data_IF_856164271486
#
_entry.id   IF_856164271486
#
_cell.length_a   1.000
_cell.length_b   1.000
_cell.length_c   1.000
_cell.angle_alpha   90.00
_cell.angle_beta   90.00
_cell.angle_gamma   90.00
#
_symmetry.space_group_name_H-M   'P 1'
#
loop_
_entity.id
_entity.type
_entity.pdbx_description
1 polymer ?
#
# COMPACT_ATOMS: atom_id res chain seq x y z
N UNK A 1 2.38 12.16 2.37
CA UNK A 1 1.58 13.08 1.68
C UNK A 1 2.04 13.93 0.43
N UNK A 2 2.61 14.96 0.80
CA UNK A 2 3.06 15.79 0.00
C UNK A 2 4.04 15.59 -1.14
N UNK A 3 5.02 14.90 -1.02
CA UNK A 3 5.94 14.43 -2.04
C UNK A 3 5.62 13.27 -2.72
N UNK A 4 4.77 12.56 -2.73
CA UNK A 4 4.04 11.89 -3.83
C UNK A 4 2.43 12.61 -4.28
N UNK A 5 1.85 13.75 -4.13
CA UNK A 5 1.08 14.65 -3.74
C UNK A 5 1.40 15.29 -5.32
N UNK A 6 2.99 16.01 -5.17
CA UNK A 6 3.63 16.97 -5.91
C UNK A 6 4.28 15.87 -7.15
N UNK A 7 4.41 14.53 -7.05
CA UNK A 7 4.94 13.71 -8.13
C UNK A 7 3.54 13.31 -9.03
N UNK A 8 2.61 13.33 -8.23
CA UNK A 8 1.35 13.29 -8.95
C UNK A 8 0.52 13.94 -9.61
N UNK A 9 0.47 15.35 -9.17
CA UNK A 9 0.28 16.51 -9.63
C UNK A 9 1.09 17.02 -11.29
N UNK A 10 2.71 16.62 -11.11
CA UNK A 10 3.48 16.49 -12.45
C UNK A 10 3.20 15.29 -13.27
N UNK A 11 2.84 14.22 -12.70
CA UNK A 11 2.56 12.96 -13.69
C UNK A 11 1.45 12.32 -13.38
N UNK A 12 0.19 12.87 -13.78
CA UNK A 12 -0.92 12.42 -13.38
C UNK A 12 -1.64 11.07 -13.69
N UNK A 13 -1.69 10.06 -12.78
CA UNK A 13 -2.34 8.85 -13.25
C UNK A 13 -0.92 7.77 -13.46
N UNK A 14 0.25 8.39 -13.18
CA UNK A 14 1.34 7.68 -13.07
C UNK A 14 1.67 7.12 -12.32
N UNK A 15 1.60 7.42 -11.03
CA UNK A 15 2.00 7.35 -9.63
C UNK A 15 1.49 6.42 -8.56
N UNK A 16 2.49 5.18 -8.31
CA UNK A 16 1.67 4.56 -7.06
C UNK A 16 2.30 4.76 -6.24
N UNK A 17 1.56 4.50 -4.44
CA UNK A 17 2.70 4.50 -3.63
C UNK A 17 2.62 3.37 -3.34
N UNK A 18 3.98 2.42 -2.68
CA UNK A 18 4.36 1.39 -2.17
C UNK A 18 4.69 1.56 -0.56
N UNK A 19 3.91 1.17 0.47
CA UNK A 19 4.18 1.22 1.60
C UNK A 19 4.91 -0.21 2.61
N UNK A 20 6.11 -0.23 3.09
CA UNK A 20 6.19 -1.47 3.77
C UNK A 20 6.46 -1.27 5.39
N UNK A 21 6.59 -2.32 5.99
CA UNK A 21 6.69 -1.78 7.37
C UNK A 21 8.19 -2.00 7.92
N UNK A 22 8.91 -3.47 7.41
CA UNK A 22 10.33 -3.53 7.65
C UNK A 22 11.12 -2.33 6.12
N UNK A 23 12.37 -1.61 6.36
CA UNK A 23 12.88 -1.29 6.12
C UNK A 23 13.59 -2.48 4.65
N UNK A 24 13.56 -1.92 3.71
CA UNK A 24 14.30 -2.81 2.68
C UNK A 24 16.07 -3.45 2.69
N UNK A 25 16.59 -2.53 3.66
CA UNK A 25 17.82 -1.88 3.75
C UNK A 25 18.19 -3.16 5.09
N UNK A 26 19.88 -3.34 4.92
CA UNK A 26 20.91 -3.59 6.18
C UNK A 26 20.49 -2.50 7.75
N UNK A 27 20.49 -3.66 8.78
CA UNK A 27 20.47 -2.75 10.07
C UNK A 27 20.80 -1.54 10.13
N UNK A 28 22.02 -1.36 10.14
CA UNK A 28 22.63 -0.05 9.98
C UNK A 28 22.49 0.90 9.07
N UNK A 29 22.13 1.21 8.15
CA UNK A 29 20.92 1.67 7.04
C UNK A 29 20.02 2.28 8.15
N UNK A 30 19.31 1.07 8.77
CA UNK A 30 17.95 1.34 8.89
C UNK A 30 18.53 2.24 10.45
N UNK A 31 19.07 2.06 11.34
CA UNK A 31 19.89 3.08 12.51
C UNK A 31 19.80 4.66 11.79
N UNK A 32 20.60 4.74 10.84
CA UNK A 32 20.78 5.66 9.83
C UNK A 32 19.69 6.69 10.03
N UNK A 33 18.70 6.26 9.08
CA UNK A 33 17.61 6.70 8.30
C UNK A 33 16.49 6.96 9.21
N UNK A 34 16.34 5.84 10.63
CA UNK A 34 15.76 6.50 11.72
C UNK A 34 16.15 7.00 13.09
N UNK A 35 17.65 7.90 12.64
CA UNK A 35 17.62 8.23 13.96
C UNK A 35 17.10 9.26 14.65
N UNK A 36 16.15 9.68 14.37
CA UNK A 36 15.18 10.84 14.86
C UNK A 36 13.91 10.12 15.27
N UNK A 37 13.00 9.19 14.57
CA UNK A 37 12.07 8.25 14.56
C UNK A 37 12.30 7.49 15.91
N UNK A 38 11.58 7.70 16.90
CA UNK A 38 11.17 7.69 17.90
C UNK A 38 9.83 6.81 18.07
N UNK A 39 9.31 6.51 16.45
CA UNK A 39 7.90 6.40 16.10
C UNK A 39 7.72 4.44 16.77
N UNK A 40 6.65 4.27 16.89
CA UNK A 40 6.55 2.88 17.45
C UNK A 40 6.29 2.28 16.00
N UNK A 41 7.02 1.10 15.94
CA UNK A 41 6.61 0.23 14.55
C UNK A 41 4.68 -0.51 14.70
N UNK A 42 4.58 -0.37 15.82
CA UNK A 42 2.93 -0.91 15.97
C UNK A 42 2.12 0.53 15.74
N UNK A 43 2.53 1.94 15.04
CA UNK A 43 1.68 2.75 14.68
C UNK A 43 1.48 2.60 13.36
N UNK A 44 2.32 1.63 12.52
CA UNK A 44 2.31 1.69 10.83
C UNK A 44 0.75 1.48 10.29
N UNK A 45 -0.29 0.38 10.99
CA UNK A 45 -1.47 0.57 10.69
C UNK A 45 -2.38 1.93 10.38
N UNK A 46 -2.01 2.26 11.86
CA UNK A 46 -2.93 3.62 11.86
C UNK A 46 -2.45 4.96 10.71
N UNK A 47 -0.55 4.73 10.40
CA UNK A 47 -0.01 6.03 9.50
C UNK A 47 -0.63 5.53 8.38
N UNK A 48 -0.84 4.15 7.91
CA UNK A 48 -1.37 3.98 5.91
C UNK A 48 -2.63 4.14 6.52
N UNK A 49 -3.65 4.01 7.37
CA UNK A 49 -4.94 4.35 7.47
C UNK A 49 -4.92 6.32 7.26
N UNK A 50 -4.55 6.62 7.99
CA UNK A 50 -4.41 8.33 7.80
C UNK A 50 -4.05 9.07 6.16
N UNK A 51 -2.91 8.18 6.16
CA UNK A 51 -2.17 8.47 4.88
C UNK A 51 -3.33 8.43 3.59
N UNK A 52 -3.88 7.24 3.32
CA UNK A 52 -5.01 6.68 2.64
C UNK A 52 -6.16 7.75 2.93
N UNK A 53 -6.71 7.92 4.18
CA UNK A 53 -7.77 9.25 4.82
C UNK A 53 -7.44 10.69 3.60
N UNK A 54 -6.05 11.08 3.45
CA UNK A 54 -5.94 12.23 2.89
C UNK A 54 -5.83 12.22 1.38
N UNK A 55 -5.43 11.02 0.63
CA UNK A 55 -5.44 10.66 -0.34
C UNK A 55 -6.90 11.25 -0.91
N UNK A 56 -7.55 10.02 -0.59
CA UNK A 56 -9.36 9.78 -0.65
C UNK A 56 -10.08 11.44 -0.13
N UNK A 57 -9.34 12.52 0.45
CA UNK A 57 -10.13 13.29 1.08
C UNK A 57 -11.24 13.07 1.97
N UNK A 58 -11.36 12.01 2.71
CA UNK A 58 -12.49 11.40 3.70
C UNK A 58 -12.79 12.40 4.70
N UNK A 59 -12.00 13.06 5.32
CA UNK A 59 -11.95 14.64 6.57
C UNK A 59 -12.60 15.85 5.07
N UNK A 60 -13.78 16.18 5.25
CA UNK A 60 -13.80 17.45 4.59
C UNK A 60 -13.00 18.62 4.93
N UNK A 61 -12.82 18.56 6.52
CA UNK A 61 -12.12 19.67 7.52
C UNK A 61 -10.99 18.62 8.46
N UNK A 62 -9.91 18.02 7.96
CA UNK A 62 -8.31 17.93 8.51
C UNK A 62 -8.00 18.84 9.27
N UNK A 63 -7.58 18.54 10.48
CA UNK A 63 -6.48 19.29 11.55
C UNK A 63 -5.35 19.73 10.53
N UNK A 64 -4.63 18.66 10.08
CA UNK A 64 -3.53 18.73 8.74
C UNK A 64 -4.09 18.30 7.66
N UNK A 65 -3.95 19.67 6.63
CA UNK A 65 -4.36 19.08 5.14
C UNK A 65 -2.95 19.13 4.75
N UNK A 66 -2.26 18.11 4.07
CA UNK A 66 -0.90 17.58 3.14
C UNK A 66 -1.10 18.51 1.65
N UNK A 67 -0.31 19.90 1.36
CA UNK A 67 -0.85 20.11 -0.02
C UNK A 67 0.79 20.41 -0.67
N UNK A 68 0.89 19.95 -2.25
CA UNK A 68 -0.07 19.11 -2.54
C UNK A 68 -0.10 17.49 -2.18
N UNK A 69 -1.22 16.57 -2.66
CA UNK A 69 -1.40 15.41 -1.64
C UNK A 69 -2.69 15.21 -1.32
N UNK A 70 -3.60 16.18 -1.42
CA UNK A 70 -4.98 15.98 -0.34
C UNK A 70 -6.20 16.16 -1.38
N UNK A 71 -6.29 14.39 -1.25
CA UNK A 71 -7.96 14.50 -2.15
C UNK A 71 -7.07 13.67 -3.75
N UNK A 72 -6.09 13.55 -3.73
CA UNK A 72 -4.95 13.04 -5.21
C UNK A 72 -5.08 11.87 -5.28
N UNK A 73 -6.18 10.94 -4.80
CA UNK A 73 -6.37 9.66 -5.17
C UNK A 73 -5.11 8.60 -5.39
N UNK A 74 -4.16 8.68 -5.05
CA UNK A 74 -3.17 8.02 -5.24
C UNK A 74 -3.09 6.36 -4.73
N UNK A 75 -3.31 6.05 -5.62
CA UNK A 75 -3.20 4.07 -5.38
C UNK A 75 -2.23 3.62 -4.29
N UNK A 76 -2.43 3.50 -2.98
CA UNK A 76 -1.74 3.10 -2.02
C UNK A 76 -1.80 1.16 -2.32
N UNK A 77 -0.59 0.77 -2.01
CA UNK A 77 -0.27 -0.25 -1.88
C UNK A 77 0.97 -1.12 -0.67
N UNK A 78 0.49 -1.96 -0.14
CA UNK A 78 1.08 -2.35 0.83
C UNK A 78 1.77 -3.43 0.29
N UNK A 79 3.24 -3.47 0.87
CA UNK A 79 4.33 -4.12 0.60
C UNK A 79 4.62 -5.49 1.71
N UNK A 80 5.04 -6.25 1.37
CA UNK A 80 5.48 -7.32 2.73
C UNK A 80 6.33 -8.90 2.10
N UNK A 81 6.56 -9.44 3.03
CA UNK A 81 6.91 -10.87 2.84
C UNK A 81 6.33 -11.96 4.36
N UNK A 82 6.00 -10.92 4.56
CA UNK A 82 5.11 -11.87 5.63
C UNK A 82 3.40 -11.82 5.23
N UNK A 83 3.07 -12.92 6.39
CA UNK A 83 1.17 -12.56 6.35
C UNK A 83 0.96 -11.37 7.37
N UNK A 84 1.65 -11.07 8.30
CA UNK A 84 1.20 -9.84 8.56
C UNK A 84 1.35 -8.61 7.49
N UNK A 85 1.86 -8.77 6.54
CA UNK A 85 1.13 -7.46 5.51
C UNK A 85 0.26 -7.54 4.80
N UNK A 86 0.04 -9.51 4.86
CA UNK A 86 -1.10 -9.20 3.73
C UNK A 86 -2.67 -9.10 4.82
N UNK A 87 -2.24 -9.62 5.89
CA UNK A 87 -3.77 -9.34 6.54
C UNK A 87 -3.82 -8.06 6.65
N UNK A 88 -2.81 -7.16 6.69
CA UNK A 88 -3.43 -5.59 7.21
C UNK A 88 -3.68 -5.26 5.69
N UNK A 89 -3.33 -5.65 4.22
CA UNK A 89 -3.71 -4.99 3.26
C UNK A 89 -4.88 -5.72 2.93
N UNK A 90 -5.60 -6.89 3.17
CA UNK A 90 -6.82 -6.92 3.38
C UNK A 90 -7.82 -6.77 4.07
N UNK A 91 -7.53 -6.52 5.77
CA UNK A 91 -8.06 -5.48 6.67
C UNK A 91 -8.55 -3.86 6.10
N UNK A 92 -7.59 -3.52 5.60
CA UNK A 92 -8.00 -2.41 4.72
C UNK A 92 -8.17 -2.26 3.77
N UNK A 93 -8.70 -3.20 3.03
CA UNK A 93 -8.84 -2.99 1.95
C UNK A 93 -7.86 -2.64 0.42
N UNK A 94 -6.59 -2.41 0.88
CA UNK A 94 -5.84 -1.81 -0.07
C UNK A 94 -5.47 -3.40 -1.10
N UNK A 95 -4.82 -2.99 -2.19
CA UNK A 95 -3.67 -3.77 -2.94
C UNK A 95 -2.51 -4.20 -2.84
N UNK A 96 -1.77 -5.50 -2.62
CA UNK A 96 -1.01 -6.49 -1.31
C UNK A 96 -0.07 -6.79 -2.89
N UNK A 97 1.30 -6.50 -2.60
CA UNK A 97 2.34 -7.07 -2.95
C UNK A 97 3.30 -7.61 -2.42
N UNK A 98 3.38 -9.01 -2.89
CA UNK A 98 4.06 -9.90 -1.67
C UNK A 98 5.61 -10.06 -2.25
N UNK A 99 6.52 -10.11 -1.51
CA UNK A 99 8.63 -9.97 -2.03
C UNK A 99 8.49 -10.89 -1.95
N UNK A 100 8.02 -12.08 -2.32
CA UNK A 100 8.32 -13.34 -3.06
C UNK A 100 9.79 -13.84 -3.29
N UNK A 101 10.82 -13.03 -3.50
CA UNK A 101 12.36 -12.88 -3.52
C UNK A 101 13.09 -13.06 -2.32
N UNK A 102 12.19 -12.69 -1.23
CA UNK A 102 12.76 -12.59 0.16
C UNK A 102 12.30 -14.19 1.05
N UNK A 103 10.87 -14.29 0.61
CA UNK A 103 10.03 -15.23 1.75
C UNK A 103 9.39 -16.16 0.37
N UNK A 104 10.09 -16.77 -0.59
CA UNK A 104 9.10 -18.04 -1.27
C UNK A 104 7.80 -18.75 -0.89
N UNK A 105 8.82 -19.49 0.02
CA UNK A 105 7.68 -20.52 0.82
C UNK A 105 6.34 -19.82 1.44
N UNK A 106 6.54 -18.67 2.07
CA UNK A 106 5.44 -18.16 2.35
C UNK A 106 4.24 -17.69 1.49
N UNK A 107 4.75 -17.33 0.38
CA UNK A 107 4.45 -16.85 -0.80
C UNK A 107 2.33 -17.29 -1.11
N UNK A 108 1.82 -18.86 -1.26
CA UNK A 108 0.99 -19.37 -1.59
C UNK A 108 0.10 -18.65 -0.21
N UNK A 109 0.27 -18.98 1.10
CA UNK A 109 -0.08 -18.95 2.59
C UNK A 109 -0.56 -17.48 2.93
N UNK A 110 0.11 -16.64 2.31
CA UNK A 110 0.21 -14.81 2.55
C UNK A 110 -0.97 -14.33 1.37
N UNK A 111 -1.31 -14.70 0.18
CA UNK A 111 -2.24 -14.77 -0.92
C UNK A 111 -3.31 -15.45 -0.42
N UNK A 112 -3.56 -16.87 0.11
CA UNK A 112 -4.76 -17.53 0.49
C UNK A 112 -5.55 -16.56 1.62
N UNK A 113 -4.60 -16.26 2.57
CA UNK A 113 -5.13 -15.55 3.80
C UNK A 113 -5.78 -13.55 3.56
N UNK A 114 -4.73 -13.05 2.56
CA UNK A 114 -5.59 -12.04 1.95
C UNK A 114 -6.64 -12.17 1.21
N UNK A 115 -6.62 -12.79 0.13
CA UNK A 115 -8.36 -13.43 -0.61
C UNK A 115 -8.90 -13.48 0.03
N UNK A 116 -8.61 -14.53 1.82
CA UNK A 116 -9.97 -14.61 2.34
C UNK A 116 -10.96 -13.71 3.52
N UNK A 117 -9.42 -12.75 3.50
CA UNK A 117 -10.06 -11.58 4.62
C UNK A 117 -10.30 -10.56 3.66
N UNK A 118 -10.16 -10.27 2.55
CA UNK A 118 -10.30 -9.10 1.76
C UNK A 118 -11.81 -8.36 1.90
N UNK A 119 -11.33 -7.35 2.95
CA UNK A 119 -12.86 -6.22 3.00
C UNK A 119 -12.49 -5.10 1.78
N UNK A 120 -13.61 -5.25 0.55
CA UNK A 120 -13.45 -3.92 -0.32
C UNK A 120 -13.46 -2.62 0.74
N UNK A 121 -12.81 -1.78 0.59
CA UNK A 121 -13.22 0.21 0.49
C UNK A 121 -14.26 0.47 -0.19
N UNK A 122 -15.59 1.02 0.36
CA UNK A 122 -16.23 0.83 -0.80
C UNK A 122 -15.79 2.53 -1.08
N UNK A 123 -14.98 3.13 -0.93
CA UNK A 123 -14.54 4.31 -1.87
C UNK A 123 -13.25 4.09 -2.69
N UNK A 124 -12.58 3.09 -2.96
CA UNK A 124 -11.52 2.86 -3.82
C UNK A 124 -12.14 2.03 -4.65
N UNK A 125 -11.73 2.48 -5.91
CA UNK A 125 -12.13 2.02 -7.87
C UNK A 125 -11.45 1.05 -7.86
N UNK A 126 -12.22 -0.12 -8.01
CA UNK A 126 -12.20 -1.33 -9.13
C UNK A 126 -11.56 -0.45 -10.17
N UNK A 127 -9.87 0.00 -9.49
CA UNK A 127 -9.42 0.18 -11.30
C UNK A 127 -9.20 -0.83 -11.84
N UNK A 128 -10.15 -1.30 -12.68
CA UNK A 128 -9.15 -2.48 -13.79
C UNK A 128 -7.41 -1.93 -14.32
N UNK A 129 -6.21 -2.86 -13.38
CA UNK A 129 -5.56 -3.12 -13.59
C UNK A 129 -5.43 -4.05 -14.64
N UNK A 130 -5.26 -3.65 -15.80
CA UNK A 130 -5.28 -4.90 -17.26
C UNK A 130 -3.64 -4.89 -16.86
N UNK A 131 -3.59 -6.10 -16.84
CA UNK A 131 -2.26 -7.41 -17.76
C UNK A 131 -1.13 -6.30 -18.29
N UNK A 132 -0.18 -5.86 -17.36
CA UNK A 132 1.11 -5.97 -17.37
C UNK A 132 1.89 -7.33 -18.36
N UNK A 133 1.91 -7.27 -19.36
CA UNK A 133 2.96 -8.00 -20.35
C UNK A 133 4.00 -8.58 -19.47
N UNK A 134 3.75 -9.76 -19.59
CA UNK A 134 5.25 -10.94 -19.29
C UNK A 134 6.29 -10.27 -19.10
N UNK A 135 7.52 -9.41 -18.44
CA UNK A 135 8.93 -9.09 -18.90
C UNK A 135 9.25 -9.49 -16.77
N UNK A 136 10.04 -10.71 -16.06
CA UNK A 136 10.61 -10.63 -16.02
C UNK A 136 11.20 -9.85 -14.39
N UNK A 137 10.13 -9.96 -13.56
CA UNK A 137 10.34 -9.39 -12.47
C UNK A 137 8.91 -9.62 -11.82
N UNK A 138 10.00 -11.06 -10.21
CA UNK A 138 8.78 -11.59 -9.52
C UNK A 138 8.52 -10.95 -8.07
N UNK A 139 7.57 -10.06 -9.31
CA UNK A 139 6.41 -9.04 -7.94
C UNK A 139 4.97 -9.66 -8.55
N UNK A 140 4.34 -11.07 -7.54
CA UNK A 140 3.78 -11.40 -7.58
C UNK A 140 2.41 -10.48 -6.77
N UNK A 141 1.42 -9.96 -8.00
CA UNK A 141 0.65 -9.09 -7.69
C UNK A 141 -0.90 -9.61 -7.55
N UNK A 142 -1.40 -9.59 -6.40
CA UNK A 142 -2.89 -10.33 -5.99
C UNK A 142 -4.16 -9.17 -6.09
N UNK A 143 -4.52 -8.96 -7.10
CA UNK A 143 -5.59 -8.33 -7.13
C UNK A 143 -7.33 -8.98 -6.74
N UNK A 144 -7.74 -8.57 -5.97
CA UNK A 144 -8.71 -9.02 -5.81
C UNK A 144 -10.12 -8.79 -6.80
N UNK A 145 -10.97 -10.19 -7.68
CA UNK A 145 -11.71 -10.11 -8.84
C UNK A 145 -12.53 -9.73 -8.56
N UNK A 146 -13.05 -8.44 -8.45
CA UNK A 146 -14.34 -7.69 -8.29
C UNK A 146 -15.36 -8.42 -9.37
N UNK A 147 -16.07 -9.29 -9.06
CA UNK A 147 -17.33 -10.28 -9.25
C UNK A 147 -18.37 -8.91 -9.48
N UNK A 148 -18.50 -8.36 -10.12
CA UNK A 148 -19.70 -7.31 -10.56
C UNK A 148 -20.69 -8.69 -10.13
N UNK A 149 -21.70 -7.63 -9.85
CA UNK A 149 -23.11 -8.36 -9.35
C UNK A 149 -23.62 -8.03 -10.79
N UNK A 150 -24.26 -9.18 -11.76
CA UNK A 150 -25.36 -8.71 -13.04
C UNK A 150 -26.02 -7.83 -12.46
#
# INVERSE_FOLDING_TARGET
>A
AEQFGTLNTLYPGRIDLGLGRAPGSDQRTMMALRRHMSGDIDNFPRDVAELVDWFDARDPNPHVRPVPGYGEKIPVWLLGSSLYSAQLAAQLGLPFAFASHFAPDMLFQALHLYRSNFKPSATRWCASILSLPTATATLNFCLPQCSKPL
#
